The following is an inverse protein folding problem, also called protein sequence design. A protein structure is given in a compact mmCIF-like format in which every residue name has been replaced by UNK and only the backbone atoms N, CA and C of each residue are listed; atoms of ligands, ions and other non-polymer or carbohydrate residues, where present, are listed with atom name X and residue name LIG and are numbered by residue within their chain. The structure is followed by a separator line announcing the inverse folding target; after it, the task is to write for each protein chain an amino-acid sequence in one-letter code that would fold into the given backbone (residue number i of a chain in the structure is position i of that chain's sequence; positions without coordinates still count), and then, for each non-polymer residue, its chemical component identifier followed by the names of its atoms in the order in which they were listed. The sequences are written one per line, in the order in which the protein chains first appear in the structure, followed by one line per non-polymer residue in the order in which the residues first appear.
data_IF_251022029080
#
_entry.id   IF_251022029080
#
_cell.length_a   1.000
_cell.length_b   1.000
_cell.length_c   1.000
_cell.angle_alpha   90.00
_cell.angle_beta   90.00
_cell.angle_gamma   90.00
#
_symmetry.space_group_name_H-M   'P 1'
#
loop_
_entity.id
_entity.type
_entity.pdbx_description
1 polymer ?
#
# COMPACT_ATOMS: atom_id res chain seq x y z
N UNK A 1 14.99 -2.40 8.32
CA UNK A 1 13.83 -2.27 8.18
C UNK A 1 12.87 -1.10 9.56
N UNK A 2 12.00 -0.66 9.02
CA UNK A 2 11.71 0.08 10.63
C UNK A 2 9.96 -0.13 11.01
N UNK A 3 9.80 -0.70 11.82
CA UNK A 3 8.79 -1.50 12.63
C UNK A 3 7.89 -0.23 13.24
N UNK A 4 6.36 0.62 13.02
CA UNK A 4 5.53 1.15 13.55
C UNK A 4 4.60 0.35 13.63
N UNK A 5 4.60 0.65 15.06
CA UNK A 5 3.05 0.17 15.71
C UNK A 5 2.19 0.65 15.77
N UNK A 6 0.79 0.25 15.33
CA UNK A 6 -0.42 0.46 15.29
C UNK A 6 -0.77 1.92 16.13
N UNK A 7 -1.39 3.35 15.45
CA UNK A 7 -1.41 4.16 16.27
C UNK A 7 -0.25 5.19 17.07
N UNK A 8 1.35 4.65 16.87
CA UNK A 8 1.88 5.55 17.09
C UNK A 8 2.74 6.32 16.56
N UNK A 9 1.87 6.75 14.74
CA UNK A 9 2.40 8.08 13.97
C UNK A 9 1.13 8.43 13.75
N UNK A 10 0.40 8.72 14.75
CA UNK A 10 -1.40 9.34 14.61
C UNK A 10 -1.23 11.12 14.42
N UNK A 11 -1.63 11.32 13.85
CA UNK A 11 -1.34 12.87 13.78
C UNK A 11 -2.91 13.18 13.13
N UNK A 12 -3.74 13.81 13.80
CA UNK A 12 -5.00 14.26 13.47
C UNK A 12 -5.18 15.25 12.29
N UNK A 13 -6.21 15.04 11.04
CA UNK A 13 -7.24 14.00 11.62
C UNK A 13 -6.60 12.30 10.95
N UNK A 14 -5.60 11.85 11.16
CA UNK A 14 -5.24 10.68 10.13
C UNK A 14 -4.95 9.54 11.67
N UNK A 15 -5.46 8.73 11.80
CA UNK A 15 -5.03 7.69 12.33
C UNK A 15 -3.96 6.94 12.09
N UNK A 16 -3.03 6.96 11.09
CA UNK A 16 -1.71 7.08 10.36
C UNK A 16 -1.39 7.96 9.89
N UNK A 17 -0.16 8.58 9.68
CA UNK A 17 0.76 9.06 9.24
C UNK A 17 2.03 9.06 8.96
N UNK A 18 2.28 8.67 7.75
CA UNK A 18 3.75 8.42 7.43
C UNK A 18 4.09 8.98 5.76
N UNK A 19 4.88 10.18 6.05
CA UNK A 19 5.21 10.97 5.07
C UNK A 19 6.51 10.72 4.30
N UNK A 20 7.29 10.72 3.31
CA UNK A 20 8.80 10.95 2.76
C UNK A 20 9.40 11.61 4.21
N UNK A 21 9.44 12.29 4.64
CA UNK A 21 10.37 12.85 5.61
C UNK A 21 10.65 12.05 6.56
N UNK A 22 9.11 11.86 6.99
CA UNK A 22 8.89 11.32 8.16
C UNK A 22 10.02 9.98 8.35
N UNK A 23 9.51 9.06 7.03
CA UNK A 23 10.47 7.85 6.67
C UNK A 23 11.65 7.84 6.75
N UNK A 24 12.10 9.14 6.56
CA UNK A 24 13.20 9.04 6.26
C UNK A 24 13.74 8.73 4.57
N UNK A 25 13.13 9.17 3.89
CA UNK A 25 13.37 8.60 2.04
C UNK A 25 12.54 10.02 1.33
N UNK A 26 12.22 9.71 -0.25
CA UNK A 26 11.76 10.67 -0.88
C UNK A 26 10.54 10.74 -1.20
N UNK A 27 9.81 9.09 -1.25
CA UNK A 27 8.63 9.18 -2.99
C UNK A 27 7.76 8.69 -2.09
N UNK A 28 7.82 7.37 -1.06
CA UNK A 28 6.73 6.52 -0.64
C UNK A 28 5.71 7.51 0.73
N UNK A 29 4.94 7.25 0.73
CA UNK A 29 3.79 7.92 2.02
C UNK A 29 2.60 7.07 2.23
N UNK A 30 2.16 6.72 3.01
CA UNK A 30 1.01 6.62 3.57
C UNK A 30 0.08 7.09 4.87
N UNK A 31 -1.63 7.32 4.56
CA UNK A 31 -2.07 7.90 5.60
C UNK A 31 -3.00 7.05 5.80
N UNK A 32 -3.98 7.23 6.95
CA UNK A 32 -5.17 6.50 7.48
C UNK A 32 -6.10 7.35 7.64
N UNK A 33 -7.26 7.70 7.30
CA UNK A 33 -8.49 7.80 8.00
C UNK A 33 -9.31 6.90 8.50
N UNK A 34 -9.74 7.36 9.86
CA UNK A 34 -11.51 6.80 10.51
C UNK A 34 -12.14 7.72 10.40
N UNK A 35 -13.34 7.31 9.67
CA UNK A 35 -14.53 8.58 9.90
C UNK A 35 -15.91 7.45 10.28
N UNK A 36 -16.67 8.37 10.90
CA UNK A 36 -18.14 8.15 11.23
C UNK A 36 -19.39 8.85 11.21
N UNK A 37 -19.18 9.26 9.65
CA UNK A 37 -19.73 10.21 9.25
C UNK A 37 -19.53 11.37 8.88
N UNK A 38 -18.28 12.33 9.48
CA UNK A 38 -17.42 13.56 9.48
C UNK A 38 -17.19 13.34 8.20
N UNK A 39 -16.50 14.53 7.84
CA UNK A 39 -16.08 15.20 6.62
C UNK A 39 -14.67 15.73 7.14
N UNK A 40 -13.20 15.17 6.68
CA UNK A 40 -12.34 16.12 6.79
C UNK A 40 -11.91 16.49 5.10
N UNK A 41 -11.49 17.56 5.28
CA UNK A 41 -10.58 18.36 4.10
C UNK A 41 -8.93 18.20 4.14
N UNK A 42 -8.63 18.58 3.33
CA UNK A 42 -6.87 17.81 2.96
C UNK A 42 -6.23 18.79 1.91
N UNK A 43 -5.23 18.71 1.75
CA UNK A 43 -4.05 19.07 0.39
C UNK A 43 -3.64 17.94 0.11
N UNK A 44 -3.30 17.54 -0.86
CA UNK A 44 -2.16 16.59 -1.78
C UNK A 44 -1.14 16.84 -1.46
N UNK A 45 -0.74 18.18 -1.36
CA UNK A 45 0.71 18.93 -1.92
C UNK A 45 1.02 18.26 -3.34
N UNK A 46 2.65 17.88 -2.72
CA UNK A 46 3.68 17.39 -4.50
C UNK A 46 3.17 15.72 -3.76
N UNK A 47 2.25 15.36 -3.47
CA UNK A 47 2.28 13.89 -4.08
C UNK A 47 0.69 13.46 -4.21
N UNK A 48 0.78 12.39 -5.34
CA UNK A 48 -0.47 11.73 -5.81
C UNK A 48 -1.31 10.97 -4.86
N UNK A 49 -2.11 10.68 -4.99
CA UNK A 49 -2.71 9.29 -3.80
C UNK A 49 -4.06 8.37 -4.54
N UNK A 50 -4.48 7.82 -3.92
CA UNK A 50 -5.37 6.93 -3.65
C UNK A 50 -6.02 7.15 -2.77
N UNK A 51 -7.52 7.43 -2.54
CA UNK A 51 -8.36 6.64 -1.73
C UNK A 51 -8.58 5.64 -2.12
N UNK A 52 -8.38 4.40 -0.72
CA UNK A 52 -8.95 3.20 -0.71
C UNK A 52 -9.63 2.79 0.21
N UNK A 53 -10.52 2.42 0.11
CA UNK A 53 -11.45 1.92 1.43
C UNK A 53 -10.75 0.47 1.66
N UNK A 54 -10.69 0.40 2.78
CA UNK A 54 -10.64 -1.01 3.70
C UNK A 54 -11.79 -1.21 4.66
N UNK A 55 -12.34 -0.64 4.91
CA UNK A 55 -13.88 -0.88 5.17
C UNK A 55 -14.64 0.45 4.81
N UNK A 56 -16.30 -0.03 4.97
CA UNK A 56 -17.26 1.11 5.34
C UNK A 56 -16.97 1.97 3.34
N UNK A 57 -17.71 2.78 3.29
CA UNK A 57 -17.60 3.97 1.59
C UNK A 57 -17.56 5.09 2.09
N UNK A 58 -17.51 5.63 1.48
CA UNK A 58 -17.19 7.56 1.01
C UNK A 58 -17.55 8.52 -0.34
N UNK A 59 -17.70 9.38 0.14
CA UNK A 59 -17.75 10.70 -1.18
C UNK A 59 -16.46 11.07 -1.45
N UNK A 60 -15.85 11.49 -2.25
CA UNK A 60 -15.06 11.99 -2.37
C UNK A 60 -14.97 13.38 -3.61
N UNK A 61 -14.83 14.41 -2.89
CA UNK A 61 -14.83 15.43 -3.93
C UNK A 61 -13.60 16.35 -4.03
N UNK A 62 -13.03 16.34 -4.78
CA UNK A 62 -11.94 17.15 -5.54
C UNK A 62 -11.73 17.47 -6.61
N UNK A 63 -11.21 18.94 -6.54
CA UNK A 63 -11.23 20.06 -7.52
C UNK A 63 -12.55 20.07 -9.05
N UNK A 64 -13.74 19.94 -7.66
CA UNK A 64 -14.75 20.08 -8.41
C UNK A 64 -15.54 18.66 -8.91
N UNK A 65 -14.84 17.63 -9.08
CA UNK A 65 -15.64 16.31 -9.28
C UNK A 65 -15.64 15.98 -8.04
N UNK A 66 -17.00 15.08 -7.70
CA UNK A 66 -17.42 14.22 -7.13
C UNK A 66 -17.58 12.53 -7.46
N UNK A 67 -16.94 11.71 -6.43
CA UNK A 67 -17.17 10.15 -6.57
C UNK A 67 -17.71 9.80 -5.82
N UNK A 68 -18.20 8.22 -5.78
CA UNK A 68 -19.08 7.39 -4.72
C UNK A 68 -18.03 6.21 -4.87
N UNK A 69 -17.15 6.14 -3.36
CA UNK A 69 -16.72 4.70 -3.30
C UNK A 69 -17.69 4.04 -2.57
N UNK A 70 -18.45 2.91 -3.24
CA UNK A 70 -19.17 1.78 -2.87
C UNK A 70 -18.54 1.34 -1.25
N UNK A 71 -17.39 1.08 -1.37
CA UNK A 71 -15.91 0.24 -0.21
C UNK A 71 -16.41 -1.51 -0.33
N UNK A 72 -16.43 -1.80 0.71
CA UNK A 72 -16.10 -3.04 1.57
C UNK A 72 -16.27 -3.15 2.86
N UNK A 73 -17.04 -4.17 3.30
CA UNK A 73 -17.34 -4.41 4.57
C UNK A 73 -15.94 -4.73 5.77
N UNK A 74 -14.76 -5.34 4.52
CA UNK A 74 -13.55 -5.58 5.22
C UNK A 74 -12.34 -5.61 3.83
N UNK A 75 -11.07 -5.73 4.25
CA UNK A 75 -9.64 -6.73 3.16
C UNK A 75 -10.27 -7.51 3.27
N UNK A 76 -10.48 -8.64 3.69
CA UNK A 76 -11.03 -9.76 3.63
C UNK A 76 -12.24 -10.65 2.82
N UNK A 77 -13.30 -9.50 2.62
CA UNK A 77 -14.53 -9.66 1.84
C UNK A 77 -14.48 -9.59 0.10
N UNK A 78 -14.00 -8.65 -0.10
CA UNK A 78 -14.27 -8.29 -1.52
C UNK A 78 -12.89 -6.94 -2.03
N UNK A 79 -12.66 -7.26 -3.44
CA UNK A 79 -11.73 -6.24 -3.79
C UNK A 79 -12.66 -4.67 -3.58
N UNK A 80 -11.91 -3.50 -3.22
CA UNK A 80 -12.82 -2.41 -3.55
C UNK A 80 -12.50 -1.11 -4.56
N UNK A 81 -13.29 -0.69 -5.16
CA UNK A 81 -13.11 0.41 -5.42
C UNK A 81 -12.02 1.33 -4.76
N UNK A 82 -11.92 2.37 -5.89
CA UNK A 82 -10.72 3.51 -5.48
C UNK A 82 -11.19 4.22 -5.84
N UNK A 83 -10.50 6.11 -5.45
CA UNK A 83 -10.46 6.95 -6.18
C UNK A 83 -9.05 7.51 -6.18
N UNK A 84 -8.42 8.18 -7.72
CA UNK A 84 -7.26 8.50 -7.74
C UNK A 84 -7.26 10.74 -7.40
N UNK A 85 -6.27 10.86 -6.50
CA UNK A 85 -6.44 12.30 -6.45
C UNK A 85 -4.79 12.75 -7.14
N UNK A 86 -5.10 13.47 -7.93
CA UNK A 86 -3.94 14.61 -8.21
C UNK A 86 -3.11 15.02 -7.41
N UNK A 87 -1.54 15.59 -7.61
CA UNK A 87 -0.73 16.38 -6.79
C UNK A 87 -1.38 17.97 -7.07
N UNK A 88 -1.24 18.19 -6.13
CA UNK A 88 -1.65 19.87 -5.84
C UNK A 88 -3.22 19.89 -5.70
N UNK A 89 -3.71 19.28 -5.29
CA UNK A 89 -5.08 19.09 -5.70
C UNK A 89 -6.18 19.32 -4.02
N UNK A 90 -6.95 19.63 -3.67
CA UNK A 90 -7.88 19.71 -2.54
C UNK A 90 -8.67 18.92 -2.19
N UNK A 91 -9.19 18.06 -1.47
CA UNK A 91 -9.72 16.76 -1.44
C UNK A 91 -10.42 17.62 0.20
N UNK A 92 -11.81 16.45 -0.43
CA UNK A 92 -12.90 16.13 1.00
C UNK A 92 -13.34 15.06 0.62
N UNK A 93 -13.00 14.35 1.86
CA UNK A 93 -13.37 12.77 2.33
C UNK A 93 -15.04 12.74 3.27
N UNK A 94 -16.17 12.59 2.88
CA UNK A 94 -17.27 12.07 3.65
C UNK A 94 -17.72 10.87 3.91
N UNK A 95 -18.02 10.31 5.11
CA UNK A 95 -18.25 8.69 5.04
C UNK A 95 -18.05 8.07 6.49
N UNK A 96 -18.39 6.93 6.07
CA UNK A 96 -17.97 5.81 7.40
C UNK A 96 -16.94 4.56 6.85
N UNK A 97 -16.23 4.49 7.79
CA UNK A 97 -14.88 3.67 8.00
C UNK A 97 -13.95 3.88 8.27
N UNK A 98 -13.43 3.37 7.62
CA UNK A 98 -11.26 3.43 7.08
C UNK A 98 -10.77 4.06 5.80
N UNK A 99 -10.26 4.64 6.08
CA UNK A 99 -10.06 4.49 4.04
C UNK A 99 -8.04 5.01 4.19
N UNK A 100 -7.47 3.99 3.67
CA UNK A 100 -5.89 4.22 2.97
C UNK A 100 -5.72 4.97 1.87
N UNK A 101 -4.60 5.88 2.45
CA UNK A 101 -4.32 6.76 1.09
C UNK A 101 -2.67 6.49 1.05
N UNK A 102 -2.58 5.18 0.26
CA UNK A 102 -1.33 5.10 -0.37
C UNK A 102 -0.79 5.92 -0.83
N UNK A 103 0.26 7.01 -1.15
CA UNK A 103 0.73 7.77 -1.50
C UNK A 103 1.84 8.55 -2.19
N UNK A 104 2.62 8.73 -3.02
CA UNK A 104 3.98 9.02 -3.97
C UNK A 104 4.23 10.52 -4.56
N UNK A 105 4.75 10.94 -4.06
CA UNK A 105 5.67 12.23 -4.81
C UNK A 105 5.85 11.84 -5.64
N UNK A 106 5.11 12.94 -6.86
CA UNK A 106 5.20 13.10 -8.31
C UNK A 106 5.19 14.13 -8.86
N UNK A 107 5.67 14.45 -10.44
CA UNK A 107 5.97 15.71 -11.21
C UNK A 107 4.72 15.54 -11.93
N UNK A 108 4.10 14.57 -12.55
CA UNK A 108 2.82 14.65 -13.40
C UNK A 108 1.77 14.59 -12.38
N UNK A 109 0.79 15.55 -13.07
CA UNK A 109 -0.62 15.63 -12.78
C UNK A 109 -1.09 14.78 -14.09
N UNK A 110 -2.37 13.54 -13.26
CA UNK A 110 -3.17 13.52 -14.11
C UNK A 110 -5.08 13.64 -13.18
N UNK A 111 -5.90 13.17 -14.35
CA UNK A 111 -7.05 14.03 -13.14
C UNK A 111 -7.63 13.12 -12.72
N UNK A 112 -8.58 14.07 -11.83
CA UNK A 112 -9.23 12.84 -10.82
C UNK A 112 -10.00 11.82 -11.55
N UNK A 113 -9.86 10.75 -11.07
CA UNK A 113 -10.37 9.30 -11.24
C UNK A 113 -10.71 8.25 -10.29
N UNK A 114 -12.20 7.47 -10.86
CA UNK A 114 -12.51 6.48 -10.14
C UNK A 114 -11.70 5.31 -10.54
N UNK A 115 -11.91 4.60 -9.57
CA UNK A 115 -11.12 3.09 -10.15
C UNK A 115 -12.07 1.99 -9.89
N UNK A 116 -12.98 1.47 -10.89
CA UNK A 116 -14.22 0.03 -10.38
C UNK A 116 -13.06 -0.95 -9.89
N UNK A 117 -13.67 -1.34 -8.96
CA UNK A 117 -13.35 -2.49 -8.14
C UNK A 117 -13.38 -3.83 -9.41
N UNK A 118 -14.22 -3.71 -10.07
CA UNK A 118 -14.10 -4.80 -11.36
C UNK A 118 -13.55 -4.84 -12.14
N UNK A 119 -12.62 -3.77 -12.24
CA UNK A 119 -10.95 -3.15 -13.26
C UNK A 119 -10.05 -3.39 -12.62
N UNK A 120 -9.97 -3.85 -10.99
CA UNK A 120 -8.59 -3.73 -10.35
C UNK A 120 -8.31 -5.53 -10.94
N UNK A 121 -6.97 -5.78 -11.63
CA UNK A 121 -6.32 -6.84 -12.25
C UNK A 121 -6.52 -7.58 -10.26
N UNK A 122 -7.19 -8.96 -10.18
CA UNK A 122 -6.61 -10.20 -9.12
C UNK A 122 -5.85 -11.04 -9.62
N UNK A 123 -5.12 -11.52 -9.56
CA UNK A 123 -4.22 -12.71 -9.42
C UNK A 123 -3.84 -13.48 -8.12
N UNK A 124 -3.56 -14.98 -8.36
CA UNK A 124 -3.59 -16.22 -7.64
C UNK A 124 -1.94 -16.40 -7.34
N UNK A 125 -0.62 -15.51 -6.98
CA UNK A 125 0.24 -15.91 -6.72
C UNK A 125 1.19 -16.84 -5.75
N UNK A 126 2.28 -17.98 -6.55
CA UNK A 126 2.75 -19.16 -5.80
C UNK A 126 1.82 -20.67 -6.17
N UNK A 127 2.43 -20.71 -5.16
CA UNK A 127 1.78 -22.81 -5.18
C UNK A 127 2.21 -23.38 -3.67
N UNK A 128 0.83 -24.06 -3.12
CA UNK A 128 1.08 -24.43 -2.02
C UNK A 128 1.35 -23.10 -0.96
N UNK A 129 1.89 -23.77 0.21
CA UNK A 129 1.80 -22.71 1.48
C UNK A 129 2.48 -21.52 0.65
N UNK A 130 2.93 -20.74 -0.19
CA UNK A 130 2.93 -19.62 -0.96
C UNK A 130 2.26 -18.89 -1.71
N UNK A 131 1.03 -19.45 -1.79
CA UNK A 131 -0.61 -18.88 -2.33
C UNK A 131 -0.77 -17.85 -1.92
N UNK A 132 -1.17 -16.87 -2.21
CA UNK A 132 -1.24 -15.50 -2.30
C UNK A 132 -2.38 -14.91 -3.31
N UNK A 133 -3.59 -14.03 -2.98
CA UNK A 133 -4.10 -13.08 -3.63
C UNK A 133 -3.67 -11.98 -3.62
N UNK A 134 -3.53 -11.34 -4.91
CA UNK A 134 -2.62 -10.23 -4.86
C UNK A 134 -3.98 -9.21 -5.84
N UNK A 135 -4.14 -8.30 -5.61
CA UNK A 135 -4.71 -7.25 -5.97
C UNK A 135 -4.12 -5.50 -6.76
N UNK A 136 -3.73 -5.62 -8.26
CA UNK A 136 -3.22 -4.26 -8.41
C UNK A 136 -4.09 -3.65 -8.58
N UNK A 137 -4.36 -2.42 -7.86
CA UNK A 137 -4.73 -1.04 -8.16
C UNK A 137 -4.10 -0.54 -8.68
N UNK A 138 -2.75 -0.15 -8.75
CA UNK A 138 -2.12 1.02 -9.35
C UNK A 138 -0.61 0.59 -10.16
N UNK A 139 -0.57 -1.08 -10.05
CA UNK A 139 0.47 -1.30 -10.30
C UNK A 139 0.75 -0.69 -12.41
N UNK A 140 1.71 -0.68 -12.53
CA UNK A 140 2.36 0.09 -13.92
C UNK A 140 1.19 -0.24 -15.21
N UNK A 141 0.87 -1.23 -14.98
CA UNK A 141 -0.15 -1.93 -16.35
C UNK A 141 -1.25 -1.73 -15.96
N UNK A 142 -2.16 -1.60 -14.78
CA UNK A 142 -3.33 -1.82 -14.16
C UNK A 142 -4.24 -0.66 -14.28
N UNK A 143 -3.27 0.67 -13.46
CA UNK A 143 -3.86 2.24 -13.39
C UNK A 143 -2.75 3.22 -13.60
N UNK A 144 -3.12 4.15 -14.69
CA UNK A 144 -2.24 5.14 -14.89
C UNK A 144 -1.82 6.41 -13.69
N UNK A 145 -1.05 6.37 -13.19
CA UNK A 145 -0.40 7.30 -12.08
C UNK A 145 1.14 7.53 -12.62
N UNK A 146 1.63 8.79 -11.88
CA UNK A 146 3.27 8.84 -12.56
C UNK A 146 4.06 8.09 -11.38
N UNK A 147 3.97 8.00 -10.57
CA UNK A 147 5.00 7.39 -9.54
C UNK A 147 4.47 6.11 -8.31
N UNK A 148 3.15 6.29 -7.94
CA UNK A 148 2.50 5.44 -7.11
C UNK A 148 2.51 4.36 -7.46
N UNK A 149 3.20 2.92 -6.67
CA UNK A 149 2.57 1.46 -7.18
C UNK A 149 2.08 1.32 -5.60
N UNK A 150 0.35 0.81 -5.76
CA UNK A 150 -0.50 0.03 -4.93
C UNK A 150 -0.60 -1.23 -5.08
N UNK A 151 -0.34 -2.24 -4.40
CA UNK A 151 -1.10 -3.67 -4.74
C UNK A 151 -1.62 -4.23 -3.17
N UNK A 152 -2.63 -4.80 -3.33
CA UNK A 152 -3.17 -5.69 -2.23
C UNK A 152 -2.70 -6.86 -1.99
N UNK A 153 -1.84 -7.20 -1.10
CA UNK A 153 -1.86 -9.22 -0.65
C UNK A 153 -2.50 -9.54 0.04
N UNK A 154 -3.61 -10.74 -0.11
CA UNK A 154 -3.90 -11.47 1.01
C UNK A 154 -3.22 -12.79 1.05
N UNK A 155 -2.96 -13.61 2.12
CA UNK A 155 -1.94 -14.30 2.74
C UNK A 155 -2.97 -15.00 3.34
N UNK A 156 -3.42 -16.57 3.36
CA UNK A 156 -3.96 -17.57 3.89
C UNK A 156 -3.38 -17.70 4.83
N UNK A 157 -4.36 -17.96 6.24
CA UNK A 157 -3.74 -18.53 7.29
C UNK A 157 -2.59 -20.00 7.23
N UNK A 158 -1.70 -19.47 7.85
CA UNK A 158 -0.19 -20.73 7.39
C UNK A 158 0.47 -20.74 6.38
N UNK A 159 0.09 -19.50 5.04
CA UNK A 159 1.12 -19.26 4.06
C UNK A 159 1.95 -18.54 4.07
N UNK A 160 2.67 -18.59 3.34
CA UNK A 160 3.67 -17.28 2.68
C UNK A 160 3.83 -16.01 1.67
N UNK A 161 3.81 -15.11 1.96
CA UNK A 161 3.97 -14.24 0.69
C UNK A 161 5.09 -13.16 0.44
N UNK A 162 5.54 -12.66 -0.17
CA UNK A 162 5.93 -12.18 -0.27
C UNK A 162 7.50 -13.08 -0.24
N UNK A 163 7.52 -14.32 -1.25
CA UNK A 163 8.14 -15.33 -1.12
C UNK A 163 8.44 -15.44 -2.69
N UNK A 164 9.69 -16.11 -3.64
CA UNK A 164 11.02 -15.87 -2.44
C UNK A 164 11.21 -14.34 -2.34
N UNK A 165 12.12 -14.23 -1.09
CA UNK A 165 12.40 -13.06 -0.66
C UNK A 165 13.20 -12.09 -1.89
N UNK A 166 12.89 -10.68 -2.17
CA UNK A 166 13.52 -10.36 -3.35
C UNK A 166 13.77 -8.28 -2.58
N UNK A 167 14.77 -8.23 -3.56
CA UNK A 167 14.81 -6.81 -3.30
C UNK A 167 14.52 -5.94 -4.54
N UNK A 168 14.52 -4.74 -4.30
CA UNK A 168 14.46 -3.76 -5.31
C UNK A 168 15.04 -2.12 -4.80
N UNK A 169 16.74 -2.42 -4.67
CA UNK A 169 17.33 -1.35 -3.92
C UNK A 169 18.38 -0.55 -5.04
N UNK A 170 18.68 -1.37 -6.26
CA UNK A 170 19.18 -1.14 -7.19
C UNK A 170 19.28 -0.90 -8.32
N UNK A 171 19.68 0.51 -9.30
CA UNK A 171 18.98 0.52 -10.40
C UNK A 171 19.64 -0.12 -11.38
N UNK A 172 19.09 -1.04 -12.14
CA UNK A 172 19.56 -2.33 -13.53
C UNK A 172 18.30 -2.63 -14.44
N UNK A 173 18.79 -3.36 -15.53
CA UNK A 173 18.39 -3.84 -16.44
C UNK A 173 16.81 -4.63 -15.60
N UNK A 174 17.05 -5.23 -14.33
CA UNK A 174 16.79 -6.17 -13.81
C UNK A 174 15.98 -5.90 -12.30
N UNK A 175 16.04 -5.13 -12.01
CA UNK A 175 15.53 -4.13 -10.86
C UNK A 175 15.71 -2.91 -10.53
N UNK A 176 14.62 -2.22 -9.97
CA UNK A 176 14.22 -0.75 -9.88
C UNK A 176 14.53 -0.13 -8.35
N UNK A 177 14.51 0.46 -8.03
CA UNK A 177 15.07 1.58 -6.98
C UNK A 177 13.51 1.94 -6.35
N UNK A 178 13.42 1.08 -5.66
CA UNK A 178 11.26 1.57 -4.96
C UNK A 178 12.11 1.19 -3.56
N UNK A 179 11.21 2.56 -2.57
CA UNK A 179 10.95 2.48 -1.16
C UNK A 179 9.10 1.87 -1.09
N UNK A 180 9.61 1.55 0.07
CA UNK A 180 8.28 0.27 0.31
C UNK A 180 7.57 -0.20 1.59
N UNK A 181 6.19 0.61 1.52
CA UNK A 181 5.38 0.53 2.91
C UNK A 181 4.82 -0.52 3.00
N UNK A 182 5.01 -1.39 3.72
CA UNK A 182 4.35 -2.40 4.75
C UNK A 182 2.55 -2.24 5.24
N UNK A 183 1.70 -1.75 5.31
CA UNK A 183 0.49 -1.86 6.42
C UNK A 183 -0.03 -2.73 6.19
N UNK A 184 -0.32 -3.51 7.44
CA UNK A 184 -0.88 -5.09 7.42
C UNK A 184 -2.02 -4.68 7.99
N UNK A 185 -3.42 -6.02 8.05
CA UNK A 185 -4.69 -5.78 8.66
C UNK A 185 -4.76 -7.21 8.93
N UNK A 186 -5.34 -8.02 10.19
CA UNK A 186 -5.40 -9.34 10.29
C UNK A 186 -4.20 -9.53 11.50
N UNK A 187 -3.72 -10.77 11.09
CA UNK A 187 -2.90 -11.43 11.78
C UNK A 187 -3.39 -12.39 13.06
N UNK A 188 -2.09 -12.54 13.91
CA UNK A 188 -0.55 -12.48 14.34
C UNK A 188 0.30 -13.25 12.66
N UNK A 189 1.15 -12.53 12.19
CA UNK A 189 1.76 -12.53 11.39
C UNK A 189 3.80 -12.11 11.29
N UNK A 190 4.19 -12.32 10.46
CA UNK A 190 5.71 -12.37 10.65
C UNK A 190 6.05 -11.70 9.30
N UNK A 191 6.67 -10.49 9.43
CA UNK A 191 8.10 -9.78 8.45
C UNK A 191 9.45 -10.22 8.73
N UNK A 192 9.84 -10.13 7.80
CA UNK A 192 11.64 -10.65 7.55
C UNK A 192 11.69 -9.13 6.58
N UNK A 193 12.82 -8.84 7.19
CA UNK A 193 13.99 -7.51 6.52
C UNK A 193 15.44 -8.54 6.71
N UNK A 194 15.67 -8.25 5.62
CA UNK A 194 17.50 -8.60 5.75
C UNK A 194 18.51 -8.28 5.02
N UNK A 195 19.55 -8.11 4.94
CA UNK A 195 20.95 -7.97 3.86
C UNK A 195 22.14 -7.06 4.99
N UNK A 196 21.73 -5.99 5.34
CA UNK A 196 22.91 -5.16 6.24
C UNK A 196 22.87 -5.68 7.27
N UNK A 197 21.39 -5.76 8.44
CA UNK A 197 20.96 -6.28 9.15
C UNK A 197 19.66 -7.10 9.04
N UNK A 198 19.42 -8.40 9.79
CA UNK A 198 18.61 -9.35 9.57
C UNK A 198 17.27 -8.84 10.65
N UNK A 199 16.09 -8.70 10.62
CA UNK A 199 15.40 -8.09 11.69
C UNK A 199 13.98 -9.35 10.93
N UNK A 200 13.11 -10.28 11.87
CA UNK A 200 11.72 -10.87 11.76
C UNK A 200 11.24 -9.86 12.68
N UNK A 201 10.03 -9.13 12.47
CA UNK A 201 8.82 -8.75 13.60
C UNK A 201 7.77 -9.37 13.24
N UNK A 202 7.27 -9.46 14.20
CA UNK A 202 5.60 -10.28 14.28
C UNK A 202 5.03 -8.74 13.87
N UNK A 203 4.28 -9.12 13.10
CA UNK A 203 2.92 -7.64 12.89
C UNK A 203 1.52 -8.09 12.77
N UNK A 204 0.67 -7.25 13.17
CA UNK A 204 -0.64 -7.79 13.16
C UNK A 204 -1.43 -6.43 12.71
N UNK A 205 -2.84 -6.35 12.60
CA UNK A 205 -3.47 -5.39 12.11
C UNK A 205 -2.98 -3.84 13.02
N UNK A 206 -2.89 -2.79 11.65
CA UNK A 206 -2.57 -1.02 12.33
C UNK A 206 -1.03 -1.39 12.22
N UNK A 207 -0.37 -2.26 12.47
CA UNK A 207 1.33 -1.78 11.93
C UNK A 207 2.27 -1.89 10.77
N UNK A 208 2.70 -0.94 10.68
CA UNK A 208 3.58 -0.64 9.40
C UNK A 208 5.12 -1.00 9.49
N UNK A 209 5.56 -1.95 8.48
CA UNK A 209 6.59 -1.71 8.13
C UNK A 209 7.01 -1.07 6.75
N UNK A 210 8.47 -0.11 7.53
CA UNK A 210 9.03 0.11 6.15
C UNK A 210 10.38 -0.22 5.74
N UNK A 211 10.47 -0.90 4.38
CA UNK A 211 11.90 -1.53 3.92
C UNK A 211 12.34 -0.15 2.86
N UNK A 212 13.74 0.20 3.36
CA UNK A 212 14.54 1.38 2.30
C UNK A 212 15.06 0.37 1.72
N UNK A 213 15.43 -1.03 1.83
CA UNK A 213 16.70 -1.51 1.42
C UNK A 213 16.77 -2.62 1.64
N UNK A 214 17.47 -3.73 1.13
CA UNK A 214 17.54 -5.14 1.18
C UNK A 214 16.57 -6.01 0.87
N UNK A 215 16.87 -7.49 1.08
CA UNK A 215 16.13 -8.18 1.09
C UNK A 215 14.79 -8.03 1.97
N UNK A 216 13.17 -8.33 1.39
CA UNK A 216 12.53 -8.53 2.46
C UNK A 216 11.60 -9.60 1.77
N UNK A 217 10.56 -10.47 2.73
CA UNK A 217 10.21 -11.77 2.54
C UNK A 217 11.19 -12.64 3.43
N UNK A 218 9.92 -13.71 4.01
CA UNK A 218 8.63 -13.97 3.76
C UNK A 218 7.97 -12.76 4.63
N UNK A 219 6.70 -13.04 4.11
CA UNK A 219 5.17 -12.14 5.15
C UNK A 219 4.82 -13.49 5.14
N UNK A 220 4.47 -13.91 6.91
CA UNK A 220 4.06 -14.79 7.18
C UNK A 220 2.48 -14.89 7.82
N UNK A 221 1.95 -15.54 7.32
CA UNK A 221 0.44 -16.06 8.28
C UNK A 221 0.55 -16.69 9.61
N UNK A 222 0.23 -16.62 10.68
CA UNK A 222 0.02 -17.53 11.39
C UNK A 222 -0.84 -18.14 11.43
N UNK A 223 -0.69 -19.91 11.79
CA UNK A 223 -2.20 -20.85 11.12
C UNK A 223 -3.20 -20.29 12.15
N UNK A 224 -3.98 -20.06 10.92
CA UNK A 224 -5.62 -20.02 11.54
C UNK A 224 -5.69 -18.40 11.38
N UNK A 225 -5.20 -18.16 10.83
CA UNK A 225 -5.11 -15.90 11.01
C UNK A 225 -5.04 -15.98 9.80
N UNK A 226 -5.71 -14.96 8.64
CA UNK A 226 -5.29 -14.40 7.50
C UNK A 226 -4.49 -13.56 7.56
N UNK A 227 -3.28 -13.20 6.81
CA UNK A 227 -2.73 -11.71 6.75
C UNK A 227 -2.89 -11.08 5.37
N UNK A 228 -3.69 -9.53 5.66
CA UNK A 228 -3.21 -8.39 4.76
C UNK A 228 -2.49 -7.64 4.80
N UNK A 229 -1.72 -7.74 3.81
CA UNK A 229 -1.17 -5.72 4.04
C UNK A 229 -1.51 -4.94 2.37
N UNK A 230 -1.19 -4.09 2.73
CA UNK A 230 -0.99 -2.88 1.54
C UNK A 230 0.33 -2.46 0.87
N UNK A 231 0.93 -2.85 0.43
CA UNK A 231 1.98 -2.40 -0.56
C UNK A 231 1.87 -1.13 -1.10
N UNK A 232 2.89 -0.09 -0.67
CA UNK A 232 3.20 1.20 -0.98
C UNK A 232 4.27 1.31 -2.27
N UNK A 233 4.77 1.27 -3.11
CA UNK A 233 5.97 1.60 -3.87
C UNK A 233 6.04 2.51 -4.19
N UNK A 234 7.24 3.35 -4.06
CA UNK A 234 7.22 4.73 -5.19
C UNK A 234 8.99 4.70 -5.15
N UNK A 235 9.23 5.18 -6.27
CA UNK A 235 10.96 5.82 -6.82
C UNK A 235 11.61 6.60 -7.95
N UNK A 236 12.51 6.60 -8.27
CA UNK A 236 13.11 8.12 -8.67
C UNK A 236 12.98 7.44 -10.46
N UNK A 237 12.92 6.63 -11.00
CA UNK A 237 12.70 6.21 -12.02
C UNK A 237 11.49 6.80 -13.11
N UNK A 238 11.55 7.15 -14.19
CA UNK A 238 11.07 8.38 -14.95
C UNK A 238 9.62 7.61 -15.30
N UNK A 239 9.96 5.79 -15.23
CA UNK A 239 8.39 5.36 -15.70
C UNK A 239 8.51 4.42 -14.12
N UNK A 240 7.38 4.02 -13.81
CA UNK A 240 7.17 3.46 -12.89
C UNK A 240 7.64 1.40 -13.20
N UNK A 241 8.10 0.60 -12.34
CA UNK A 241 8.27 -0.37 -12.42
C UNK A 241 8.25 -1.28 -11.35
N UNK A 242 8.24 -2.78 -11.10
CA UNK A 242 8.12 -3.39 -10.02
C UNK A 242 9.23 -4.50 -10.33
N UNK A 243 10.29 -3.94 -11.04
CA UNK A 243 10.86 -5.28 -11.29
C UNK A 243 11.91 -5.59 -10.05
N UNK A 244 12.40 -6.54 -9.52
CA UNK A 244 12.72 -7.24 -8.49
C UNK A 244 13.60 -7.91 -8.67
N UNK A 245 14.93 -8.19 -8.12
CA UNK A 245 16.00 -9.39 -7.41
C UNK A 245 15.40 -9.90 -6.40
N UNK A 246 15.31 -11.74 -6.97
CA UNK A 246 15.19 -12.78 -6.18
C UNK A 246 16.06 -12.85 -5.57
N UNK A 247 16.26 -13.31 -4.31
CA UNK A 247 17.43 -13.87 -3.13
C UNK A 247 18.07 -15.05 -3.68
N UNK A 248 18.94 -15.53 -4.61
CA UNK A 248 19.59 -16.43 -5.33
C UNK A 248 19.47 -17.76 -3.95
N UNK A 249 19.52 -17.51 -2.80
CA UNK A 249 19.27 -18.83 -1.85
C UNK A 249 18.17 -18.89 -1.81
N UNK A 250 16.60 -18.44 -2.46
CA UNK A 250 15.44 -19.15 -2.52
C UNK A 250 14.92 -19.63 -3.69
N UNK A 251 16.23 -18.98 -4.85
CA UNK A 251 15.18 -18.89 -6.33
C UNK A 251 15.48 -20.42 -6.97
#
# INVERSE_FOLDING_TARGET
MTLIPAGSTALAPWALFVTPESAGWAYAGLRLLCLSGESVEFTTGDEEMLVLPLSGSCEVECDGVRLTLHGRTSVFHAVSDFAYLPVGATARITGTGRFAFPAARASRSFPVRYGPAREVPVEVRGAGQASRQVNNFCAPDAFDCDKLVAVEVLTPGGNWSSYPPHKHDTASEREAVLEEIYYFEGGPGYQRVYGTHDTLAEVSGGDVVLVPHGYHGPSMAAPGYDLYYLNVLAGPAPQRSMAFCDDPRHA
#
